data_IF_186056476307
#
_entry.id   IF_186056476307
#
_cell.length_a   1.000
_cell.length_b   1.000
_cell.length_c   1.000
_cell.angle_alpha   90.00
_cell.angle_beta   90.00
_cell.angle_gamma   90.00
#
_symmetry.space_group_name_H-M   'P 1'
#
loop_
_entity.id
_entity.type
_entity.pdbx_description
1 polymer ?
#
# COMPACT_ATOMS: atom_id res chain seq x y z
N UNK A 1 1.75 -2.09 5.06
CA UNK A 1 2.79 -1.29 5.96
C UNK A 1 2.66 0.11 5.10
N UNK A 2 2.78 0.56 5.82
CA UNK A 2 2.83 2.11 5.74
C UNK A 2 4.58 2.27 4.68
N UNK A 3 4.30 3.62 4.03
CA UNK A 3 5.16 3.91 2.96
C UNK A 3 6.13 5.11 4.00
N UNK A 4 5.66 5.69 4.89
CA UNK A 4 5.73 6.49 5.83
C UNK A 4 7.65 5.57 6.57
N UNK A 5 7.26 4.64 6.81
CA UNK A 5 8.21 3.64 7.50
C UNK A 5 9.38 3.75 7.06
N UNK A 6 9.05 3.74 5.36
CA UNK A 6 10.69 3.69 4.75
C UNK A 6 11.62 4.95 4.94
N UNK A 7 10.83 6.17 5.09
CA UNK A 7 11.24 7.18 4.64
C UNK A 7 11.66 8.27 6.76
N UNK A 8 10.83 7.70 7.15
CA UNK A 8 11.23 8.37 8.77
C UNK A 8 12.76 7.76 9.42
N UNK A 9 13.31 8.22 9.97
CA UNK A 9 14.58 8.22 10.73
C UNK A 9 14.06 7.10 11.83
N UNK A 10 12.77 7.57 12.88
CA UNK A 10 12.62 7.17 13.96
C UNK A 10 12.11 5.89 14.26
N UNK A 11 11.61 5.14 12.75
CA UNK A 11 11.18 4.18 12.79
C UNK A 11 11.92 3.30 12.15
N UNK A 12 12.72 1.83 13.22
CA UNK A 12 13.42 0.51 12.87
C UNK A 12 12.90 -0.61 12.87
N UNK A 13 13.58 -1.82 12.43
CA UNK A 13 13.33 -2.94 12.76
C UNK A 13 14.14 -3.16 14.11
N UNK A 14 13.03 -3.88 14.83
CA UNK A 14 13.27 -4.21 15.98
C UNK A 14 15.16 -5.52 16.34
N UNK A 15 15.39 -5.51 14.75
CA UNK A 15 16.37 -5.88 15.01
C UNK A 15 17.92 -5.53 15.18
N UNK A 16 18.13 -4.37 15.02
CA UNK A 16 19.01 -3.51 15.67
C UNK A 16 18.38 -2.27 15.19
N UNK A 17 18.17 -1.17 16.69
CA UNK A 17 17.55 0.13 15.79
C UNK A 17 18.66 1.02 15.65
N UNK A 18 19.79 0.89 16.04
CA UNK A 18 20.92 1.89 15.28
C UNK A 18 21.30 1.54 14.15
N UNK A 19 21.31 0.57 13.56
CA UNK A 19 21.81 -0.28 12.67
C UNK A 19 21.15 -0.16 11.21
N UNK A 20 19.65 0.21 10.87
CA UNK A 20 19.08 0.72 10.04
C UNK A 20 18.63 1.88 9.70
N UNK A 21 19.18 2.72 9.15
CA UNK A 21 18.41 4.42 9.03
C UNK A 21 18.28 4.53 7.78
N UNK A 22 17.48 4.93 7.40
CA UNK A 22 17.13 5.07 5.31
C UNK A 22 16.48 4.27 5.04
N UNK A 23 15.99 4.59 3.92
CA UNK A 23 14.89 4.05 2.70
C UNK A 23 15.68 2.94 2.25
N UNK A 24 16.80 3.09 1.55
CA UNK A 24 17.71 1.80 0.90
C UNK A 24 17.78 1.10 1.70
N UNK A 25 18.41 1.12 2.91
CA UNK A 25 18.81 0.39 3.77
C UNK A 25 17.39 -0.76 4.63
N UNK A 26 16.24 0.36 5.22
CA UNK A 26 15.07 -0.52 5.36
C UNK A 26 14.91 -1.11 4.40
N UNK A 27 14.78 -0.94 2.90
CA UNK A 27 13.84 -1.44 2.08
C UNK A 27 14.85 -3.03 1.96
N UNK A 28 16.59 -2.85 1.30
CA UNK A 28 17.44 -3.86 1.74
C UNK A 28 16.90 -4.83 2.90
N UNK A 29 17.11 -4.57 4.12
CA UNK A 29 16.67 -5.88 5.29
C UNK A 29 15.68 -6.15 5.09
N UNK A 30 14.24 -5.89 4.70
CA UNK A 30 12.89 -6.05 4.39
C UNK A 30 13.00 -6.98 3.70
N UNK A 31 13.79 -6.85 2.15
CA UNK A 31 13.74 -7.49 1.24
C UNK A 31 14.08 -8.98 1.75
N UNK A 32 15.44 -9.10 2.03
CA UNK A 32 16.24 -10.09 2.75
C UNK A 32 15.07 -10.90 3.59
N UNK A 33 14.65 -10.46 4.60
CA UNK A 33 14.46 -10.54 6.03
C UNK A 33 12.90 -11.31 5.41
N UNK A 34 12.15 -10.71 4.22
CA UNK A 34 10.70 -10.96 3.88
C UNK A 34 11.28 -12.29 3.20
N UNK A 35 11.92 -12.46 1.70
CA UNK A 35 12.05 -13.68 1.44
C UNK A 35 13.01 -15.07 1.80
N UNK A 36 13.54 -14.67 2.54
CA UNK A 36 13.76 -15.53 3.82
C UNK A 36 12.90 -16.39 4.04
N UNK A 37 11.81 -15.65 4.78
CA UNK A 37 11.02 -15.83 5.40
C UNK A 37 9.48 -16.89 4.56
N UNK A 38 9.40 -16.08 3.28
CA UNK A 38 8.56 -16.94 2.26
C UNK A 38 9.32 -18.07 1.68
N UNK A 39 10.60 -17.94 1.39
CA UNK A 39 11.07 -19.52 1.10
C UNK A 39 11.05 -20.96 2.18
N UNK A 40 11.05 -20.54 3.48
CA UNK A 40 11.07 -21.25 4.24
C UNK A 40 9.44 -21.54 4.43
N UNK A 41 8.36 -20.74 4.89
CA UNK A 41 6.85 -21.19 4.40
C UNK A 41 6.86 -21.85 3.39
N UNK A 42 7.29 -21.75 2.42
CA UNK A 42 7.39 -22.56 0.72
C UNK A 42 8.08 -24.01 0.86
N UNK A 43 9.36 -23.81 1.67
CA UNK A 43 9.91 -25.23 1.79
C UNK A 43 9.04 -26.39 2.76
N UNK A 44 8.31 -25.60 3.43
CA UNK A 44 6.93 -26.56 4.05
C UNK A 44 5.91 -26.98 3.82
N UNK A 45 5.94 -26.53 2.57
CA UNK A 45 4.87 -27.27 1.51
C UNK A 45 3.77 -26.24 1.40
N UNK A 46 4.11 -25.04 1.79
CA UNK A 46 2.92 -24.12 2.00
C UNK A 46 2.54 -22.86 0.50
N UNK A 47 1.23 -22.43 0.05
CA UNK A 47 1.43 -21.59 -1.17
C UNK A 47 1.56 -20.43 -0.43
N UNK A 48 1.91 -19.52 -0.95
CA UNK A 48 2.10 -18.11 -0.47
C UNK A 48 1.76 -17.24 -1.52
N UNK A 49 1.04 -16.06 -1.12
CA UNK A 49 0.33 -15.02 -1.83
C UNK A 49 0.88 -13.67 -1.18
N UNK A 50 1.76 -12.74 -1.83
CA UNK A 50 1.81 -11.54 -1.68
C UNK A 50 0.68 -10.76 -2.36
N UNK A 51 -0.04 -10.13 -1.34
CA UNK A 51 -0.97 -8.98 -1.58
C UNK A 51 -0.49 -7.42 -1.57
N UNK A 52 -0.25 -6.86 -2.73
CA UNK A 52 0.46 -5.88 -2.74
C UNK A 52 -0.20 -4.82 -1.80
N UNK A 53 0.94 -3.71 -1.58
CA UNK A 53 0.42 -2.75 -0.94
C UNK A 53 -0.85 -1.89 -1.69
N UNK A 54 -1.70 -1.38 -0.99
CA UNK A 54 -2.44 -0.48 -1.64
C UNK A 54 -1.66 0.85 -1.81
N UNK A 55 -2.33 1.90 -2.78
CA UNK A 55 -2.32 3.14 -2.39
C UNK A 55 -2.51 3.75 -1.18
N UNK A 56 -1.30 4.99 -1.26
CA UNK A 56 -1.78 6.07 0.31
C UNK A 56 -1.72 7.39 -0.01
N UNK A 57 -2.74 8.17 0.58
CA UNK A 57 -3.40 9.52 0.54
C UNK A 57 -2.45 10.19 2.04
N UNK A 58 -1.42 10.10 2.23
CA UNK A 58 -0.49 10.64 3.29
C UNK A 58 0.90 11.30 2.35
N UNK A 59 0.51 11.81 1.35
CA UNK A 59 1.24 12.90 0.84
C UNK A 59 0.61 14.12 -0.12
N UNK A 60 0.79 15.11 0.05
CA UNK A 60 0.18 16.49 -0.70
C UNK A 60 0.02 15.93 -2.32
N UNK A 61 -1.23 15.96 -2.42
CA UNK A 61 -1.37 15.46 -4.29
C UNK A 61 -0.74 16.56 -5.23
N UNK A 62 -0.38 16.75 -5.96
CA UNK A 62 0.19 17.29 -6.94
C UNK A 62 1.67 18.03 -6.44
N UNK A 63 1.89 17.39 -5.01
CA UNK A 63 3.13 18.32 -4.47
C UNK A 63 3.79 17.10 -3.46
N UNK A 64 4.56 16.28 -3.91
CA UNK A 64 4.73 15.15 -3.33
C UNK A 64 6.13 14.82 -2.19
N UNK A 65 6.41 16.47 -2.77
CA UNK A 65 7.83 17.37 -2.15
C UNK A 65 7.73 18.06 -1.32
N UNK A 66 5.92 18.80 -1.10
CA UNK A 66 5.83 19.68 0.12
C UNK A 66 5.73 19.17 1.48
N UNK A 67 5.69 17.18 2.06
CA UNK A 67 5.47 16.74 2.72
C UNK A 67 4.52 16.10 2.92
N UNK A 68 4.08 15.41 4.22
CA UNK A 68 2.88 14.75 4.34
C UNK A 68 1.89 15.40 4.89
N UNK A 69 0.70 15.48 4.25
CA UNK A 69 -0.92 15.66 4.78
C UNK A 69 -1.93 14.27 4.78
N UNK A 70 -1.48 13.98 5.73
CA UNK A 70 -2.60 12.48 5.88
C UNK A 70 -4.14 13.32 5.59
N UNK A 71 -4.39 12.75 4.19
CA UNK A 71 -5.90 12.51 4.00
C UNK A 71 -6.63 11.73 5.08
N UNK A 72 -7.74 12.47 6.05
CA UNK A 72 -8.69 11.98 7.14
C UNK A 72 -9.82 12.59 6.36
N UNK A 73 -11.03 11.61 6.61
CA UNK A 73 -12.40 11.96 6.60
C UNK A 73 -12.36 13.11 7.75
N UNK A 74 -12.08 12.71 9.27
CA UNK A 74 -11.81 13.57 10.22
C UNK A 74 -11.56 14.88 10.29
N UNK A 75 -10.61 15.55 9.08
CA UNK A 75 -10.26 16.11 9.29
C UNK A 75 -11.31 17.52 8.18
N UNK A 76 -12.74 16.83 7.44
CA UNK A 76 -13.39 17.32 6.79
C UNK A 76 -14.68 17.65 7.87
N UNK A 77 -15.53 19.16 7.26
CA UNK A 77 -16.90 18.84 7.85
C UNK A 77 -17.87 17.91 7.30
N UNK A 78 -18.83 17.64 8.30
CA UNK A 78 -20.07 16.90 7.60
C UNK A 78 -20.64 17.36 6.94
N UNK A 79 -20.42 18.27 6.09
CA UNK A 79 -21.24 18.88 5.10
C UNK A 79 -20.52 18.61 3.60
N UNK A 80 -19.45 18.34 3.74
CA UNK A 80 -18.55 18.20 3.01
C UNK A 80 -18.19 16.43 2.66
N UNK A 81 -18.26 15.82 3.69
CA UNK A 81 -18.21 14.28 3.28
C UNK A 81 -19.92 14.15 3.42
N UNK A 82 -21.07 14.43 3.45
CA UNK A 82 -22.09 13.97 2.98
C UNK A 82 -22.01 14.65 1.36
N UNK A 83 -21.86 15.52 1.20
CA UNK A 83 -21.84 16.09 -0.16
C UNK A 83 -20.64 15.79 -1.35
N UNK A 84 -20.46 14.97 -0.57
CA UNK A 84 -18.73 14.16 -1.41
C UNK A 84 -17.61 14.98 -1.88
N UNK A 85 -17.20 16.35 -1.26
CA UNK A 85 -16.57 17.09 -1.31
C UNK A 85 -15.04 17.12 -0.58
N UNK A 86 -15.18 15.96 0.24
CA UNK A 86 -14.15 15.69 0.52
C UNK A 86 -13.24 14.11 0.31
N UNK A 87 -13.21 14.14 -1.02
CA UNK A 87 -12.97 12.92 -1.61
C UNK A 87 -11.49 13.51 -2.35
N UNK A 88 -10.34 13.01 -2.20
CA UNK A 88 -8.91 13.59 -2.66
C UNK A 88 -9.18 11.93 -3.94
N UNK A 89 -8.27 12.94 -4.96
CA UNK A 89 -8.09 11.55 -6.10
C UNK A 89 -6.65 12.20 -6.61
N UNK A 90 -6.20 11.10 -6.94
CA UNK A 90 -4.57 11.18 -7.22
C UNK A 90 -4.58 10.29 -8.53
N UNK A 91 -3.70 10.79 -9.66
CA UNK A 91 -2.84 9.93 -10.62
C UNK A 91 -2.06 9.01 -10.38
N UNK A 92 -2.07 7.20 -10.65
CA UNK A 92 -1.40 6.61 -9.86
C UNK A 92 -0.15 6.59 -10.30
N UNK A 93 0.88 6.99 -11.12
CA UNK A 93 1.94 8.54 -11.44
C UNK A 93 2.19 8.79 -10.18
N UNK A 94 1.99 9.57 -9.78
CA UNK A 94 1.72 10.53 -8.47
C UNK A 94 2.07 9.19 -7.32
N UNK A 95 1.19 8.44 -7.36
CA UNK A 95 1.70 7.64 -6.19
C UNK A 95 2.65 6.53 -6.56
N UNK A 96 3.05 6.64 -7.78
CA UNK A 96 3.90 5.52 -8.17
C UNK A 96 5.96 6.58 -8.20
N UNK A 97 5.40 7.79 -7.95
CA UNK A 97 6.88 8.23 -7.82
C UNK A 97 7.02 8.51 -5.92
N UNK A 98 5.62 8.08 -5.53
CA UNK A 98 5.92 7.94 -4.07
C UNK A 98 6.44 6.55 -3.18
N UNK A 99 5.54 6.19 -3.73
CA UNK A 99 5.00 4.21 -3.14
C UNK A 99 5.62 3.46 -4.33
N UNK A 100 6.44 3.67 -5.67
CA UNK A 100 6.75 2.83 -6.52
C UNK A 100 8.06 1.97 -6.11
N UNK A 101 9.13 2.16 -5.33
CA UNK A 101 10.04 1.54 -4.84
C UNK A 101 9.08 0.26 -3.87
N UNK A 102 8.49 0.55 -3.15
CA UNK A 102 7.87 -0.39 -2.18
C UNK A 102 6.86 -1.67 -2.86
N UNK A 103 6.38 -1.05 -3.54
CA UNK A 103 5.66 -1.95 -5.13
C UNK A 103 6.52 -2.62 -5.79
N UNK A 104 7.75 -2.38 -6.30
CA UNK A 104 8.67 -2.92 -6.79
C UNK A 104 9.44 -4.13 -5.96
N UNK A 105 9.44 -3.81 -5.14
CA UNK A 105 10.30 -4.61 -3.90
C UNK A 105 9.29 -5.55 -3.63
N UNK A 106 8.14 -5.45 -3.79
CA UNK A 106 6.89 -6.60 -3.32
C UNK A 106 6.68 -7.37 -4.53
N UNK A 107 6.88 -7.24 -5.77
CA UNK A 107 6.62 -8.12 -6.87
C UNK A 107 8.15 -8.55 -7.22
N UNK A 108 9.02 -7.54 -6.91
CA UNK A 108 10.34 -8.82 -7.27
C UNK A 108 10.55 -10.27 -6.17
N UNK A 109 9.92 -9.64 -4.64
CA UNK A 109 10.02 -10.52 -3.76
C UNK A 109 8.98 -11.96 -4.01
N UNK A 110 8.21 -11.24 -4.48
CA UNK A 110 7.30 -12.54 -5.02
C UNK A 110 7.74 -13.43 -6.36
N UNK A 111 8.49 -13.00 -7.21
CA UNK A 111 8.80 -13.32 -8.43
C UNK A 111 10.36 -14.05 -7.67
N UNK A 112 11.49 -13.27 -6.89
CA UNK A 112 11.86 -13.94 -6.27
C UNK A 112 11.98 -15.75 -5.86
N UNK A 113 11.40 -15.53 -4.53
CA UNK A 113 10.46 -16.95 -4.10
C UNK A 113 9.65 -17.44 -4.86
N UNK A 114 9.22 -16.85 -6.09
CA UNK A 114 7.94 -17.77 -6.96
C UNK A 114 6.52 -17.96 -6.18
N UNK A 115 6.42 -16.97 -5.60
CA UNK A 115 5.36 -16.81 -5.01
C UNK A 115 4.35 -15.59 -5.71
N UNK A 116 2.87 -16.09 -5.40
CA UNK A 116 2.08 -15.28 -6.51
C UNK A 116 2.05 -14.10 -5.97
N UNK A 117 1.92 -13.08 -6.21
CA UNK A 117 1.95 -11.39 -6.09
C UNK A 117 -0.01 -11.12 -6.86
N UNK A 118 -0.65 -9.98 -6.01
CA UNK A 118 -1.68 -9.85 -6.13
C UNK A 118 -1.64 -8.31 -6.27
N UNK A 119 -1.56 -7.59 -7.24
CA UNK A 119 -1.85 -6.37 -7.55
C UNK A 119 -3.38 -5.78 -7.35
N UNK A 120 -3.52 -5.12 -6.29
CA UNK A 120 -4.09 -4.42 -5.82
C UNK A 120 -4.91 -2.85 -6.54
N UNK A 121 -3.59 -2.53 -7.23
CA UNK A 121 -3.65 -1.27 -8.04
C UNK A 121 -4.77 -0.95 -9.06
N UNK A 122 -4.83 -2.85 -9.51
CA UNK A 122 -5.86 -2.75 -10.91
C UNK A 122 -6.96 -2.46 -10.28
N UNK A 123 -7.55 -2.83 -9.37
CA UNK A 123 -8.98 -2.17 -8.55
C UNK A 123 -8.97 -1.43 -8.28
N UNK A 124 -8.32 -0.75 -7.56
CA UNK A 124 -8.26 0.63 -6.22
C UNK A 124 -7.99 1.59 -7.68
N UNK A 125 -7.21 1.80 -8.66
CA UNK A 125 -7.08 2.74 -9.40
C UNK A 125 -6.96 2.62 -11.34
N UNK A 126 -8.44 2.34 -11.28
CA UNK A 126 -9.04 2.07 -12.12
C UNK A 126 -8.28 3.32 -13.91
N UNK A 127 -8.18 3.12 -14.36
CA UNK A 127 -7.85 4.47 -15.90
C UNK A 127 -6.65 4.87 -14.78
N UNK A 128 -6.08 4.79 -14.24
CA UNK A 128 -4.33 5.42 -13.62
C UNK A 128 -5.04 6.01 -12.78
N UNK A 129 -6.38 6.15 -12.11
CA UNK A 129 -6.50 7.04 -11.50
C UNK A 129 -7.02 6.34 -9.55
N UNK A 130 -6.63 6.62 -8.82
CA UNK A 130 -6.87 6.17 -7.69
C UNK A 130 -7.82 7.24 -6.60
N UNK A 131 -8.88 7.08 -6.36
CA UNK A 131 -9.81 7.50 -5.98
C UNK A 131 -10.12 7.34 -4.39
N UNK A 132 -10.93 8.08 -3.27
CA UNK A 132 -11.10 7.85 -2.02
C UNK A 132 -12.24 7.95 -2.03
N UNK A 133 -13.50 8.29 -2.81
CA UNK A 133 -14.63 8.16 -3.08
C UNK A 133 -15.59 7.69 -5.12
N UNK A 134 -15.70 6.60 -5.01
CA UNK A 134 -15.94 5.99 -6.43
C UNK A 134 -17.54 5.51 -6.31
N UNK A 135 -17.93 5.58 -7.00
CA UNK A 135 -19.64 4.77 -7.50
C UNK A 135 -20.97 5.04 -6.15
N UNK A 136 -20.89 6.32 -5.40
CA UNK A 136 -21.64 6.11 -4.38
C UNK A 136 -20.87 5.80 -2.67
N UNK A 137 -19.33 5.50 -2.97
CA UNK A 137 -18.98 4.51 -1.85
C UNK A 137 -17.53 5.42 -1.32
N UNK A 138 -16.86 5.66 -0.01
CA UNK A 138 -16.07 5.84 0.36
C UNK A 138 -14.74 4.14 0.74
N UNK A 139 -13.86 4.38 -0.63
CA UNK A 139 -13.01 3.46 -0.50
C UNK A 139 -11.91 3.42 0.56
N UNK A 140 -11.75 4.27 1.33
CA UNK A 140 -10.58 4.47 2.20
C UNK A 140 -11.85 5.08 3.33
N UNK A 141 -10.89 4.02 4.57
CA UNK A 141 -11.42 4.92 5.86
C UNK A 141 -10.69 6.39 6.57
N UNK A 142 -9.33 6.13 5.73
CA UNK A 142 -8.24 7.37 5.82
C UNK A 142 -7.34 6.63 5.20
N UNK A 143 -6.25 7.78 5.41
CA UNK A 143 -5.12 7.97 3.91
C UNK A 143 -4.54 6.54 3.65
N UNK A 144 -4.77 5.16 4.69
CA UNK A 144 -3.91 3.97 4.19
C UNK A 144 -4.35 2.95 4.53
N UNK A 145 -5.93 3.09 5.18
CA UNK A 145 -6.87 1.89 5.24
C UNK A 145 -7.44 2.14 4.40
N UNK A 146 -8.30 0.74 3.40
CA UNK A 146 -10.00 0.43 2.92
C UNK A 146 -10.42 0.72 3.64
N UNK A 147 -11.98 1.04 3.16
CA UNK A 147 -12.88 0.69 4.12
C UNK A 147 -13.42 -0.88 4.27
N UNK A 148 -14.61 -1.30 4.79
CA UNK A 148 -15.14 -1.99 4.75
C UNK A 148 -16.03 -2.35 3.87
N UNK A 149 -16.80 -1.30 3.22
CA UNK A 149 -17.40 -1.80 1.54
C UNK A 149 -16.55 -2.31 0.96
N UNK A 150 -15.34 -1.36 0.78
CA UNK A 150 -14.03 -1.76 -0.17
C UNK A 150 -13.40 -3.06 0.11
N UNK A 151 -12.87 -3.37 1.20
CA UNK A 151 -12.54 -4.82 1.39
C UNK A 151 -13.57 -5.82 1.06
N UNK A 152 -14.94 -5.41 0.71
CA UNK A 152 -15.71 -6.86 0.60
C UNK A 152 -15.73 -6.62 -0.60
N UNK A 153 -15.72 -5.42 -1.75
CA UNK A 153 -15.45 -5.61 -2.78
C UNK A 153 -14.23 -6.14 -3.56
N UNK A 154 -13.07 -6.13 -2.67
CA UNK A 154 -11.67 -6.78 -3.28
C UNK A 154 -11.49 -8.56 -2.95
N UNK A 155 -12.64 -9.05 -1.87
CA UNK A 155 -13.03 -10.06 -1.66
C UNK A 155 -13.02 -11.22 -2.58
N UNK A 156 -13.79 -10.77 -4.09
CA UNK A 156 -13.42 -11.92 -4.56
C UNK A 156 -11.84 -11.85 -5.82
N UNK A 157 -11.79 -10.96 -5.63
CA UNK A 157 -10.02 -10.77 -6.33
C UNK A 157 -9.03 -11.91 -5.40
N UNK A 158 -9.23 -11.76 -4.00
CA UNK A 158 -8.57 -12.71 -2.76
C UNK A 158 -8.91 -14.00 -2.98
N UNK A 159 -10.19 -14.08 -3.06
CA UNK A 159 -10.83 -15.41 -3.56
C UNK A 159 -10.26 -16.29 -4.60
N UNK A 160 -10.08 -15.61 -5.95
CA UNK A 160 -9.89 -15.78 -7.19
C UNK A 160 -7.88 -16.02 -7.18
N UNK A 161 -6.90 -15.19 -6.27
CA UNK A 161 -5.85 -15.36 -6.13
C UNK A 161 -5.84 -16.85 -5.13
N UNK A 162 -6.33 -17.11 -4.30
CA UNK A 162 -6.31 -18.46 -3.20
C UNK A 162 -6.82 -19.87 -4.30
N UNK A 163 -7.28 -19.77 -5.09
CA UNK A 163 -7.26 -20.97 -6.14
C UNK A 163 -6.68 -21.79 -7.06
N UNK A 164 -5.85 -20.66 -7.42
CA UNK A 164 -4.61 -20.49 -8.21
C UNK A 164 -2.95 -20.91 -7.85
#
# INVERSE_FOLDING_TARGET
MTDQYWRESGWAPVVNANAVVGVKSKMAVTQKALTSFISSVRESGHRVIIVGTVPQFNYQVGNPAAGLIAWSPKSCSNINLVANRCNPALALSDAQSVQGASWAMEAQIAHSTGASFVDLRVELCPAARCETFTKGHWIYRDANHISVWESRALAPVMASALKN
#
